data_IF_447004053539
#
_entry.id   IF_447004053539
#
_cell.length_a   1.000
_cell.length_b   1.000
_cell.length_c   1.000
_cell.angle_alpha   90.00
_cell.angle_beta   90.00
_cell.angle_gamma   90.00
#
_symmetry.space_group_name_H-M   'P 1'
#
loop_
_entity.id
_entity.type
_entity.pdbx_description
1 polymer ?
#
# COMPACT_ATOMS: atom_id res chain seq x y z
N UNK A 1 -8.99 3.23 -24.01
CA UNK A 1 -7.82 4.74 -23.69
C UNK A 1 -7.38 4.67 -22.32
N UNK A 2 -6.52 4.09 -21.58
CA UNK A 2 -6.58 2.42 -22.30
C UNK A 2 -6.00 2.19 -20.95
N UNK A 3 -6.43 0.97 -20.02
CA UNK A 3 -6.22 0.90 -18.63
C UNK A 3 -5.26 -0.49 -18.87
N UNK A 4 -3.87 -0.45 -18.98
CA UNK A 4 -2.88 -1.33 -19.03
C UNK A 4 -2.11 -1.41 -17.70
N UNK A 5 -2.75 -2.62 -16.94
CA UNK A 5 -2.48 -2.48 -15.52
C UNK A 5 -0.95 -3.10 -15.19
N UNK A 6 0.11 -2.58 -14.20
CA UNK A 6 0.94 -3.56 -13.80
C UNK A 6 1.29 -4.25 -13.56
N UNK A 7 2.09 -5.10 -13.93
CA UNK A 7 1.69 -6.72 -12.93
C UNK A 7 3.31 -6.98 -12.32
N UNK A 8 3.29 -7.57 -11.14
CA UNK A 8 3.84 -7.74 -10.07
C UNK A 8 4.42 -8.82 -9.31
N UNK A 9 5.61 -9.63 -9.29
CA UNK A 9 5.36 -10.55 -8.52
C UNK A 9 6.61 -10.66 -7.32
N UNK A 10 6.95 -11.20 -6.14
CA UNK A 10 7.95 -11.84 -5.11
C UNK A 10 8.46 -13.12 -5.46
N UNK A 11 9.36 -13.24 -5.53
CA UNK A 11 10.07 -14.24 -5.53
C UNK A 11 10.00 -15.13 -4.13
N UNK A 12 10.52 -16.70 -3.45
CA UNK A 12 10.28 -17.29 -2.58
C UNK A 12 11.48 -17.25 -1.94
N UNK A 13 12.80 -16.03 -2.65
CA UNK A 13 13.37 -15.90 -1.45
C UNK A 13 13.80 -13.45 -1.70
N UNK A 14 12.26 -13.46 -1.70
CA UNK A 14 11.62 -12.03 -1.11
C UNK A 14 12.04 -11.04 -2.12
N UNK A 15 12.48 -11.30 -3.24
CA UNK A 15 12.93 -10.37 -4.25
C UNK A 15 12.00 -9.92 -5.12
N UNK A 16 11.90 -9.01 -5.59
CA UNK A 16 10.20 -7.96 -6.25
C UNK A 16 10.98 -7.88 -7.91
N UNK A 17 10.29 -8.66 -8.72
CA UNK A 17 10.33 -8.26 -9.84
C UNK A 17 8.68 -7.50 -10.31
N UNK A 18 9.24 -6.80 -11.34
CA UNK A 18 8.32 -5.45 -12.35
C UNK A 18 8.08 -5.72 -13.39
N UNK A 19 6.68 -5.45 -13.72
CA UNK A 19 7.18 -5.06 -15.52
C UNK A 19 5.37 -4.41 -15.65
N UNK A 20 5.48 -4.10 -16.91
CA UNK A 20 4.46 -3.24 -17.70
C UNK A 20 4.06 -2.35 -17.91
N UNK A 21 3.60 -0.98 -17.82
CA UNK A 21 3.70 0.34 -18.13
C UNK A 21 4.76 1.42 -17.42
N UNK A 22 5.38 2.10 -17.63
CA UNK A 22 5.87 3.39 -17.15
C UNK A 22 5.95 4.59 -17.83
N UNK A 23 5.24 5.69 -17.14
CA UNK A 23 5.02 6.88 -17.94
C UNK A 23 5.68 7.96 -17.51
N UNK A 24 6.56 7.70 -16.24
CA UNK A 24 7.57 8.25 -15.36
C UNK A 24 7.74 8.78 -13.89
N UNK A 25 5.95 7.86 -13.91
CA UNK A 25 5.72 8.17 -12.38
C UNK A 25 5.99 7.52 -11.18
N UNK A 26 7.29 5.99 -11.93
CA UNK A 26 8.08 5.35 -11.47
C UNK A 26 7.43 4.13 -10.90
N UNK A 27 6.04 3.74 -11.34
CA UNK A 27 5.40 3.20 -10.48
C UNK A 27 5.88 1.19 -10.44
N UNK A 28 7.28 1.01 -11.43
CA UNK A 28 7.70 0.09 -11.32
C UNK A 28 8.93 0.13 -10.64
N UNK A 29 9.43 1.06 -9.82
CA UNK A 29 10.77 1.20 -8.89
C UNK A 29 11.96 0.82 -9.35
N UNK A 30 12.15 1.03 -10.63
CA UNK A 30 13.48 0.97 -11.79
C UNK A 30 14.08 2.22 -11.29
N UNK A 31 13.27 3.19 -10.56
CA UNK A 31 14.48 4.49 -10.45
C UNK A 31 14.06 5.67 -11.86
N UNK A 32 15.20 6.78 -12.32
CA UNK A 32 14.69 7.16 -13.17
C UNK A 32 15.12 6.75 -14.73
N UNK A 33 13.70 6.70 -15.45
CA UNK A 33 13.51 5.88 -16.95
C UNK A 33 11.89 5.90 -16.95
N UNK A 34 11.92 5.54 -18.35
CA UNK A 34 10.83 5.14 -19.20
C UNK A 34 10.98 3.36 -19.58
N UNK A 35 10.26 3.03 -19.62
CA UNK A 35 10.39 1.61 -20.50
C UNK A 35 10.95 1.77 -22.04
N UNK A 36 11.60 0.46 -22.17
CA UNK A 36 12.49 0.90 -23.95
C UNK A 36 11.34 0.76 -24.72
N UNK A 37 10.17 0.57 -24.52
CA UNK A 37 9.18 0.61 -26.16
C UNK A 37 8.56 1.93 -26.03
N UNK A 38 7.84 2.11 -27.09
CA UNK A 38 7.49 3.36 -27.55
C UNK A 38 6.03 3.90 -26.82
N UNK A 39 5.51 2.83 -26.37
CA UNK A 39 4.19 3.64 -25.20
C UNK A 39 5.17 3.38 -23.28
N UNK A 40 6.49 3.77 -23.20
CA UNK A 40 7.20 3.47 -21.87
C UNK A 40 7.03 2.13 -21.46
N UNK A 41 7.15 1.23 -21.96
CA UNK A 41 6.17 0.06 -21.45
C UNK A 41 7.97 -1.31 -21.21
N UNK A 42 7.90 -1.80 -20.08
CA UNK A 42 8.66 -3.07 -19.77
C UNK A 42 7.94 -4.38 -20.13
N UNK A 43 8.37 -5.05 -20.99
CA UNK A 43 7.62 -6.53 -21.45
C UNK A 43 8.03 -7.60 -20.76
N UNK A 44 9.53 -7.22 -20.00
CA UNK A 44 10.34 -8.09 -19.46
C UNK A 44 10.46 -8.24 -18.07
N UNK A 45 10.20 -9.26 -16.91
CA UNK A 45 10.28 -9.08 -15.58
C UNK A 45 11.44 -8.18 -15.37
N UNK A 46 12.19 -7.05 -14.36
CA UNK A 46 12.67 -6.65 -13.71
C UNK A 46 12.97 -6.19 -12.71
N UNK A 47 14.19 -7.16 -12.01
CA UNK A 47 14.33 -7.21 -10.72
C UNK A 47 14.20 -5.46 -10.03
N UNK A 48 13.69 -5.11 -9.61
CA UNK A 48 13.57 -4.03 -8.22
C UNK A 48 15.00 -4.19 -7.35
N UNK A 49 15.91 -3.20 -7.60
CA UNK A 49 17.38 -3.07 -7.05
C UNK A 49 17.31 -2.52 -5.55
N UNK A 50 16.71 -1.24 -5.37
CA UNK A 50 16.16 -0.73 -4.66
C UNK A 50 15.53 -1.12 -3.44
N UNK A 51 15.35 -2.35 -3.37
CA UNK A 51 14.68 -2.59 -2.10
C UNK A 51 15.80 -2.84 -0.95
N UNK A 52 15.35 -2.55 0.58
CA UNK A 52 16.52 -2.57 1.17
C UNK A 52 16.52 -3.61 1.86
N UNK A 53 15.58 -4.43 2.07
CA UNK A 53 15.35 -5.79 2.56
C UNK A 53 14.30 -6.53 1.70
N UNK A 54 14.86 -7.97 1.59
CA UNK A 54 13.59 -9.00 1.36
C UNK A 54 11.66 -8.60 1.27
N UNK A 55 11.03 -8.62 0.43
CA UNK A 55 9.84 -8.25 0.69
C UNK A 55 8.91 -9.56 1.00
N UNK A 56 7.90 -9.28 1.65
CA UNK A 56 6.86 -10.78 2.18
C UNK A 56 5.62 -10.58 0.91
N UNK A 57 5.27 -9.56 0.77
CA UNK A 57 4.05 -9.16 -0.03
C UNK A 57 3.78 -7.71 -0.64
N UNK A 58 3.41 -7.96 -1.70
CA UNK A 58 3.12 -6.67 -2.58
C UNK A 58 1.37 -6.22 -2.87
N UNK A 59 1.17 -5.23 -3.03
CA UNK A 59 0.16 -4.48 -3.68
C UNK A 59 0.21 -3.35 -4.72
N UNK A 60 -0.50 -3.39 -5.72
CA UNK A 60 -0.55 -2.75 -6.92
C UNK A 60 -1.72 -2.12 -6.72
N UNK A 61 -1.71 -0.79 -6.88
CA UNK A 61 -2.96 0.11 -7.21
C UNK A 61 -2.90 0.81 -8.56
N UNK A 62 -3.86 1.89 -8.70
CA UNK A 62 -3.48 2.38 -10.56
C UNK A 62 -2.22 2.67 -11.13
N UNK A 63 -1.70 3.55 -10.53
CA UNK A 63 -0.40 4.03 -10.58
C UNK A 63 0.46 4.05 -9.38
N UNK A 64 0.80 3.34 -8.65
CA UNK A 64 1.54 3.15 -7.78
C UNK A 64 1.70 1.84 -7.11
N UNK A 65 3.05 1.46 -6.13
CA UNK A 65 3.09 -0.02 -5.52
C UNK A 65 3.39 0.05 -4.20
N UNK A 66 2.82 -0.76 -3.16
CA UNK A 66 3.49 -0.56 -2.50
C UNK A 66 3.96 -2.38 -1.81
N UNK A 67 4.89 -2.23 -0.72
CA UNK A 67 5.33 -3.79 -0.60
C UNK A 67 5.15 -3.77 1.15
N UNK A 68 5.53 -4.71 1.58
CA UNK A 68 5.97 -5.31 2.97
C UNK A 68 7.12 -6.06 3.27
N UNK A 69 7.95 -5.90 4.22
CA UNK A 69 9.26 -5.93 3.99
C UNK A 69 8.74 -8.04 4.56
N UNK A 70 9.56 -8.63 4.21
CA UNK A 70 9.89 -9.67 5.62
C UNK A 70 10.11 -9.75 6.75
N UNK A 71 10.62 -8.76 7.59
CA UNK A 71 10.99 -8.27 8.51
C UNK A 71 9.45 -7.46 9.55
N UNK A 72 8.14 -7.84 8.16
CA UNK A 72 7.11 -7.90 9.31
C UNK A 72 5.91 -8.90 9.47
N UNK A 73 6.46 -9.91 8.88
CA UNK A 73 5.96 -11.58 9.22
C UNK A 73 5.71 -12.12 10.62
N UNK A 74 4.75 -12.50 10.68
CA UNK A 74 4.38 -12.88 11.91
C UNK A 74 5.51 -13.68 12.82
N UNK A 75 6.06 -14.81 11.84
CA UNK A 75 7.22 -15.59 12.61
C UNK A 75 8.21 -14.82 12.32
N UNK A 76 8.56 -13.04 12.57
CA UNK A 76 10.17 -12.66 12.57
C UNK A 76 9.65 -12.08 13.62
N UNK A 77 10.01 -12.41 14.78
CA UNK A 77 9.42 -12.03 16.13
C UNK A 77 10.87 -10.40 16.34
N UNK A 78 11.59 -9.85 15.36
CA UNK A 78 12.52 -9.35 15.85
C UNK A 78 12.14 -7.56 15.61
N UNK A 79 11.83 -7.63 14.50
CA UNK A 79 11.31 -6.19 13.69
C UNK A 79 9.73 -6.18 13.12
N UNK A 80 9.65 -4.66 13.35
CA UNK A 80 8.31 -4.26 12.81
C UNK A 80 8.74 -3.96 11.21
N UNK A 81 7.37 -4.81 10.62
CA UNK A 81 7.34 -5.06 9.04
C UNK A 81 7.01 -3.83 8.87
N UNK A 82 8.07 -2.99 7.49
CA UNK A 82 8.47 -2.05 7.36
C UNK A 82 7.47 -2.09 5.54
N UNK A 83 6.45 -0.65 5.37
CA UNK A 83 6.10 -0.53 4.28
C UNK A 83 6.30 0.10 3.37
N UNK A 84 6.80 0.11 2.39
CA UNK A 84 7.15 1.16 1.55
C UNK A 84 6.16 1.05 0.23
N UNK A 85 6.42 2.42 -0.33
CA UNK A 85 5.79 2.61 -1.50
C UNK A 85 6.31 3.59 -2.37
N UNK A 86 6.23 3.46 -3.85
CA UNK A 86 6.28 4.63 -4.90
C UNK A 86 5.51 3.96 -5.97
N UNK A 87 5.91 5.36 -7.00
CA UNK A 87 5.15 5.35 -8.20
C UNK A 87 4.01 6.52 -7.86
N UNK A 88 3.30 7.24 -8.65
CA UNK A 88 2.42 8.41 -8.66
C UNK A 88 1.83 8.45 -7.20
N UNK A 89 2.09 9.71 -6.64
CA UNK A 89 1.83 10.73 -5.44
C UNK A 89 0.75 11.37 -5.41
N UNK A 90 0.19 12.08 -6.77
CA UNK A 90 -0.55 13.19 -6.37
C UNK A 90 -2.09 13.09 -5.49
N UNK A 91 -1.97 12.07 -5.38
CA UNK A 91 -3.60 11.64 -4.35
C UNK A 91 -3.18 11.39 -2.90
N UNK A 92 -1.65 11.69 -2.53
CA UNK A 92 -1.54 11.30 -1.68
C UNK A 92 -1.19 9.96 -1.05
N UNK A 93 -1.78 8.75 -2.21
CA UNK A 93 -1.24 7.76 -2.03
C UNK A 93 -0.12 6.74 -1.43
N UNK A 94 1.09 7.17 -1.86
CA UNK A 94 2.09 7.01 -0.73
C UNK A 94 2.39 6.96 0.17
N UNK A 95 1.83 7.95 1.12
CA UNK A 95 1.42 8.13 2.46
C UNK A 95 2.97 8.62 3.41
N UNK A 96 3.58 9.24 2.07
CA UNK A 96 4.72 10.00 2.55
C UNK A 96 4.23 11.60 3.15
N UNK A 97 3.26 12.12 3.82
CA UNK A 97 2.80 12.91 4.11
C UNK A 97 3.00 14.29 2.63
N UNK A 98 3.87 13.91 1.58
CA UNK A 98 3.31 14.56 0.34
C UNK A 98 2.62 14.48 -0.99
N UNK A 99 2.64 15.17 -1.29
CA UNK A 99 2.28 14.42 -2.94
C UNK A 99 3.01 14.28 -4.31
N UNK A 100 4.49 14.22 -4.06
CA UNK A 100 5.40 14.01 -4.67
C UNK A 100 5.12 12.38 -5.42
N UNK A 101 5.73 12.13 -7.06
CA UNK A 101 5.95 10.98 -6.55
C UNK A 101 7.54 10.66 -6.27
N UNK A 102 7.61 9.09 -5.88
CA UNK A 102 8.51 8.37 -5.95
C UNK A 102 8.52 7.05 -6.41
N UNK A 103 9.93 7.60 -7.15
CA UNK A 103 10.86 6.81 -8.59
C UNK A 103 11.34 5.29 -8.39
N UNK A 104 11.69 5.42 -6.48
CA UNK A 104 12.35 4.30 -5.92
C UNK A 104 11.18 3.61 -4.82
N UNK A 105 11.22 2.80 -4.30
CA UNK A 105 11.15 2.19 -2.62
C UNK A 105 11.40 2.89 -1.92
N UNK A 106 10.44 3.45 -1.08
CA UNK A 106 10.66 4.46 0.27
C UNK A 106 9.75 4.33 0.94
N UNK A 107 10.28 3.86 1.87
CA UNK A 107 9.69 3.62 3.60
C UNK A 107 8.71 4.76 3.57
N UNK A 108 7.38 4.62 4.36
CA UNK A 108 6.42 4.85 4.85
C UNK A 108 6.74 5.53 6.46
N UNK A 109 7.27 6.47 6.85
CA UNK A 109 8.08 7.12 8.34
C UNK A 109 7.08 7.08 9.42
N UNK A 110 5.45 7.04 8.59
CA UNK A 110 4.12 7.26 9.44
C UNK A 110 4.08 5.77 10.10
N UNK A 111 4.43 4.84 9.59
CA UNK A 111 3.71 3.47 9.91
C UNK A 111 5.35 2.91 10.31
N UNK A 112 6.31 3.26 11.07
CA UNK A 112 7.79 2.45 11.17
C UNK A 112 7.90 2.31 12.73
N UNK A 113 6.38 2.80 13.87
CA UNK A 113 6.24 2.35 14.76
C UNK A 113 5.40 1.21 14.94
N UNK A 114 4.83 0.63 13.81
CA UNK A 114 3.65 0.02 13.61
C UNK A 114 4.17 -1.96 13.29
N UNK A 115 3.94 -2.66 13.28
CA UNK A 115 3.96 -4.14 12.84
C UNK A 115 2.80 -4.37 12.21
N UNK A 116 3.23 -3.84 10.59
CA UNK A 116 1.91 -4.00 9.75
C UNK A 116 2.06 -5.89 9.11
N UNK A 117 1.40 -6.45 9.28
CA UNK A 117 0.84 -7.17 8.88
C UNK A 117 0.37 -7.91 7.56
N UNK A 118 -0.52 -6.81 6.78
CA UNK A 118 -1.05 -6.55 5.77
C UNK A 118 -1.15 -5.23 5.10
N UNK A 119 -1.39 -5.22 4.15
CA UNK A 119 -1.22 -4.10 3.12
C UNK A 119 -2.01 -4.38 1.77
N UNK A 120 -3.18 -3.10 1.23
CA UNK A 120 -4.09 -3.31 0.18
C UNK A 120 -3.98 -2.03 -0.62
N UNK A 121 -4.04 -1.94 -2.17
CA UNK A 121 -4.33 -1.00 -3.00
C UNK A 121 -5.19 -0.87 -3.56
N UNK A 122 -6.16 0.21 -3.31
CA UNK A 122 -6.95 0.64 -4.33
C UNK A 122 -6.76 1.37 -5.60
N UNK A 123 -7.12 2.23 -6.58
CA UNK A 123 -7.18 2.98 -7.53
C UNK A 123 -6.07 4.32 -7.25
N UNK A 124 -6.27 5.23 -6.12
CA UNK A 124 -5.61 5.87 -5.67
C UNK A 124 -5.44 6.03 -4.12
N UNK A 125 -6.27 4.34 -3.43
CA UNK A 125 -6.02 4.83 -2.23
C UNK A 125 -5.17 3.96 -1.55
N UNK A 126 -5.02 3.75 -0.23
CA UNK A 126 -4.16 2.28 0.29
C UNK A 126 -4.62 2.09 1.56
N UNK A 127 -4.19 0.85 2.04
CA UNK A 127 -4.26 0.48 3.46
C UNK A 127 -3.29 -0.31 3.84
N UNK A 128 -3.29 -0.18 4.84
CA UNK A 128 -2.55 -1.43 6.13
C UNK A 128 -3.55 -1.63 7.19
N UNK A 129 -2.93 -2.92 7.42
CA UNK A 129 -3.64 -3.50 9.12
C UNK A 129 -2.44 -3.79 9.68
N UNK A 130 -2.24 -3.60 11.11
CA UNK A 130 -1.82 -3.85 12.06
C UNK A 130 -1.76 -5.75 12.60
N UNK A 131 -0.57 -6.24 13.65
CA UNK A 131 -0.89 -7.53 14.05
C UNK A 131 -2.31 -6.97 15.35
N UNK A 132 -2.16 -5.68 15.42
CA UNK A 132 -2.87 -5.63 16.71
C UNK A 132 -4.98 -5.48 16.09
N UNK A 133 -4.42 -5.34 14.69
CA UNK A 133 -5.83 -5.30 14.00
C UNK A 133 -6.34 -4.17 13.22
N UNK A 134 -5.72 -2.88 13.97
CA UNK A 134 -5.68 -2.21 13.63
C UNK A 134 -5.95 -1.33 11.96
N UNK A 135 -6.66 -0.88 11.38
CA UNK A 135 -6.87 -0.09 10.06
C UNK A 135 -6.42 1.17 9.95
N UNK A 136 -5.27 0.87 8.69
CA UNK A 136 -5.15 2.64 8.25
C UNK A 136 -5.45 2.31 7.25
N UNK A 137 -6.23 3.86 6.66
CA UNK A 137 -5.92 3.96 5.01
C UNK A 137 -5.57 5.70 4.62
N UNK A 138 -5.09 5.51 3.83
CA UNK A 138 -5.06 7.13 3.17
C UNK A 138 -4.56 6.81 1.65
N UNK A 139 -4.34 8.34 1.62
CA UNK A 139 -5.07 8.82 -0.24
C UNK A 139 -5.92 9.09 -0.58
N UNK A 140 -6.76 9.16 -1.59
CA UNK A 140 -7.78 9.64 -2.34
C UNK A 140 -8.95 9.82 -1.18
N UNK A 141 -9.78 10.02 -0.97
CA UNK A 141 -10.72 10.75 0.17
C UNK A 141 -11.89 11.35 -0.59
N UNK A 142 -12.16 11.84 -1.78
CA UNK A 142 -13.22 12.76 -2.54
C UNK A 142 -14.33 11.64 -1.94
N UNK A 143 -14.35 10.59 -2.28
CA UNK A 143 -15.59 9.64 -1.99
C UNK A 143 -15.75 9.24 -1.02
N UNK A 144 -15.76 9.46 0.23
CA UNK A 144 -15.55 9.13 1.43
C UNK A 144 -14.92 7.53 1.85
N UNK A 145 -14.00 6.65 0.15
CA UNK A 145 -13.42 5.60 0.62
C UNK A 145 -13.04 5.37 1.50
N UNK A 146 -12.34 6.13 2.53
CA UNK A 146 -11.29 5.98 3.53
C UNK A 146 -11.90 5.84 4.94
N UNK A 147 -13.52 5.90 5.06
CA UNK A 147 -14.06 5.47 5.84
C UNK A 147 -13.94 6.34 7.38
N UNK A 148 -12.94 7.48 7.34
CA UNK A 148 -12.78 8.33 8.06
C UNK A 148 -13.66 9.99 8.08
N UNK A 149 -14.41 9.87 8.94
CA UNK A 149 -15.57 10.98 8.63
C UNK A 149 -14.56 12.56 8.35
N UNK A 150 -14.78 13.69 8.12
CA UNK A 150 -14.38 15.15 8.11
C UNK A 150 -12.76 15.17 7.52
N UNK A 151 -12.35 14.28 6.56
CA UNK A 151 -11.19 14.08 5.96
C UNK A 151 -11.14 15.69 4.77
N UNK A 152 -9.69 15.69 4.80
CA UNK A 152 -9.76 16.37 3.89
C UNK A 152 -9.92 15.43 1.90
N UNK A 153 -10.19 15.84 1.16
CA UNK A 153 -9.82 14.93 -0.36
C UNK A 153 -8.66 14.57 -0.43
N UNK A 154 -7.81 14.88 0.27
CA UNK A 154 -6.64 13.93 0.02
C UNK A 154 -5.71 13.94 1.36
N UNK A 155 -5.80 12.47 1.62
CA UNK A 155 -5.36 12.33 2.82
C UNK A 155 -3.72 11.59 2.62
N UNK A 156 -2.36 12.77 2.55
CA UNK A 156 -1.49 12.06 2.22
C UNK A 156 -0.59 11.39 3.44
N UNK A 157 -0.86 11.09 4.70
CA UNK A 157 -0.12 10.40 5.63
C UNK A 157 -1.73 9.07 6.40
N UNK A 158 -0.59 7.82 6.43
CA UNK A 158 -2.16 6.83 7.42
C UNK A 158 -2.95 7.63 8.22
N UNK A 159 -4.24 7.02 8.53
CA UNK A 159 -4.94 7.82 9.15
C UNK A 159 -5.77 6.54 9.65
N UNK A 160 -6.05 6.04 11.11
CA UNK A 160 -6.47 4.84 11.67
C UNK A 160 -7.83 5.46 11.28
N UNK A 161 -8.54 4.30 10.76
CA UNK A 161 -10.03 4.33 10.72
C UNK A 161 -10.22 3.50 12.11
N UNK A 162 -11.60 4.48 12.17
CA UNK A 162 -11.86 4.08 13.99
C UNK A 162 -13.41 3.89 13.89
N UNK A 163 -13.88 3.75 12.95
CA UNK A 163 -15.70 3.46 12.90
C UNK A 163 -15.83 2.09 13.35
N UNK A 164 -15.33 1.34 13.83
CA UNK A 164 -15.71 0.35 15.26
C UNK A 164 -15.56 0.15 16.29
N UNK A 165 -14.99 1.89 17.02
CA UNK A 165 -14.99 1.88 18.06
C UNK A 165 -15.94 2.51 18.98
N UNK A 166 -17.30 2.34 18.42
CA UNK A 166 -18.66 2.49 19.16
C UNK A 166 -18.67 1.27 19.68
N UNK A 167 -18.57 1.72 21.45
CA UNK A 167 -19.15 0.36 21.79
C UNK A 167 -21.19 0.29 21.51
N UNK A 168 -20.73 -1.00 20.53
CA UNK A 168 -22.25 -1.73 20.09
C UNK A 168 -22.46 -2.88 21.50
N UNK A 169 -21.32 -3.13 22.66
CA UNK A 169 -21.65 -4.44 23.12
C UNK A 169 -20.97 -5.70 22.85
N UNK A 170 -20.43 -5.18 21.90
CA UNK A 170 -20.10 -6.41 20.89
C UNK A 170 -18.70 -6.87 21.13
N UNK A 171 -18.02 -6.26 22.17
CA UNK A 171 -16.51 -6.82 22.22
C UNK A 171 -15.25 -5.73 21.54
N UNK A 172 -14.08 -6.29 21.87
CA UNK A 172 -13.11 -6.11 20.67
C UNK A 172 -13.12 -6.29 19.35
N UNK A 173 -13.00 -5.21 18.53
CA UNK A 173 -12.56 -5.40 16.77
C UNK A 173 -11.40 -5.63 16.63
N UNK A 174 -11.15 -6.71 15.63
CA UNK A 174 -10.24 -7.08 14.94
C UNK A 174 -10.18 -6.97 13.23
N UNK A 175 -9.64 -6.10 12.59
CA UNK A 175 -9.45 -6.50 10.94
C UNK A 175 -8.98 -7.31 10.38
N UNK A 176 -9.17 -8.47 10.04
CA UNK A 176 -8.52 -9.35 9.67
C UNK A 176 -7.79 -9.12 7.95
N UNK A 177 -8.67 -8.65 7.28
CA UNK A 177 -8.24 -8.48 5.72
C UNK A 177 -9.02 -7.13 5.39
N UNK A 178 -8.58 -6.49 4.26
CA UNK A 178 -9.23 -5.21 3.59
C UNK A 178 -8.87 -5.29 1.76
N UNK A 179 -10.11 -4.95 1.34
CA UNK A 179 -10.35 -5.09 0.07
C UNK A 179 -10.28 -3.78 -0.09
N UNK A 180 -9.95 -2.75 -1.48
CA UNK A 180 -9.77 -1.45 -1.65
C UNK A 180 -10.27 -1.01 -3.37
N UNK A 181 -11.05 -0.47 -3.71
CA UNK A 181 -11.71 -0.29 -4.93
C UNK A 181 -10.93 0.49 -5.39
N UNK A 182 -12.10 0.78 -6.77
CA UNK A 182 -11.55 2.58 -7.14
C UNK A 182 -12.27 3.47 -6.41
N UNK A 183 -13.18 3.75 -5.32
CA UNK A 183 -13.95 4.44 -4.77
C UNK A 183 -14.67 3.79 -3.80
N UNK A 184 -14.19 2.43 -3.31
CA UNK A 184 -14.97 1.95 -1.95
C UNK A 184 -13.86 0.96 -1.18
N UNK A 185 -14.33 0.86 -0.30
CA UNK A 185 -13.29 -0.13 0.61
C UNK A 185 -14.17 -1.36 1.51
N UNK A 186 -13.77 -2.32 1.65
CA UNK A 186 -14.58 -3.46 2.60
C UNK A 186 -13.56 -4.32 3.19
N UNK A 187 -13.57 -4.36 4.78
CA UNK A 187 -12.96 -5.12 5.56
C UNK A 187 -13.50 -5.92 6.13
N UNK A 188 -12.63 -7.29 6.20
CA UNK A 188 -13.49 -8.07 7.39
C UNK A 188 -13.02 -7.88 8.53
N UNK A 189 -13.84 -8.50 9.56
CA UNK A 189 -13.64 -8.12 11.29
C UNK A 189 -13.99 -9.37 12.07
N UNK A 190 -12.74 -9.27 12.80
CA UNK A 190 -13.42 -10.51 13.72
C UNK A 190 -13.61 -10.00 15.19
N UNK A 191 -14.73 -10.31 15.91
CA UNK A 191 -15.38 -9.74 17.12
C UNK A 191 -15.85 -11.02 17.96
N UNK A 192 -14.84 -10.44 19.02
CA UNK A 192 -15.34 -11.28 19.97
C UNK A 192 -15.97 -10.69 21.28
N UNK A 193 -16.98 -11.95 21.99
CA UNK A 193 -17.36 -11.32 23.10
C UNK A 193 -16.91 -11.38 24.04
N UNK A 194 -16.90 -10.13 25.11
CA UNK A 194 -15.89 -10.51 26.53
C UNK A 194 -16.87 -11.13 27.51
#
# INVERSE_FOLDING_TARGET
MDNMPCSIFVCTEGDLYTWGREEGDGRLGLGPGRGPNEGGGLSIPSKVKELPTPVAAVSCGGFFTMALTEDGQLWNWGDEGKVLSWGHGGHGQLGHSSIQNQKVPATIEALADKRVVYIACGGSSSAAITDEGKLYMWGNAKDQQLGVPGLREVQASPVEVNFLMEDDGLGTHNVLSVAVGACHAMCLVSRSRC
#
